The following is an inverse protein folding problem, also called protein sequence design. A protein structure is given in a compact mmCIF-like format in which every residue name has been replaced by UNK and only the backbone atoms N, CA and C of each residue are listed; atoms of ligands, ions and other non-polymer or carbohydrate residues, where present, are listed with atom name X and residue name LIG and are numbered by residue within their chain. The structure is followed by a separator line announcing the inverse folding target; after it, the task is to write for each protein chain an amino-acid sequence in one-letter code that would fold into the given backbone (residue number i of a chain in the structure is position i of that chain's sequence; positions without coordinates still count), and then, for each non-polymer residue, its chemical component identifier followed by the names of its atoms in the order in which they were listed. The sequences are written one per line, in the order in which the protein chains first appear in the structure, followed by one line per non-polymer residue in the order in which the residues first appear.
data_IF_554965046976
#
_entry.id   IF_554965046976
#
_cell.length_a   1.000
_cell.length_b   1.000
_cell.length_c   1.000
_cell.angle_alpha   90.00
_cell.angle_beta   90.00
_cell.angle_gamma   90.00
#
_symmetry.space_group_name_H-M   'P 1'
#
loop_
_entity.id
_entity.type
_entity.pdbx_description
1 polymer ?
#
# COMPACT_ATOMS: atom_id res chain seq x y z
N UNK A 1 -20.17 -14.63 -20.91
CA UNK A 1 -18.57 -13.64 -21.64
C UNK A 1 -17.91 -14.96 -20.59
N UNK A 2 -16.45 -14.85 -20.90
CA UNK A 2 -15.69 -15.59 -20.28
C UNK A 2 -15.64 -15.22 -19.01
N UNK A 3 -14.86 -15.44 -17.85
CA UNK A 3 -14.05 -15.10 -16.81
C UNK A 3 -12.81 -14.41 -16.63
N UNK A 4 -12.93 -13.10 -16.07
CA UNK A 4 -11.94 -12.52 -16.35
C UNK A 4 -11.73 -11.90 -14.59
N UNK A 5 -10.52 -12.54 -14.55
CA UNK A 5 -9.79 -12.47 -13.27
C UNK A 5 -9.13 -10.74 -13.09
N UNK A 6 -9.83 -10.45 -12.15
CA UNK A 6 -9.33 -8.90 -11.49
C UNK A 6 -8.13 -8.67 -10.28
N UNK A 7 -8.00 -10.06 -9.67
CA UNK A 7 -6.72 -10.45 -9.05
C UNK A 7 -6.15 -11.74 -9.56
N UNK A 8 -5.25 -11.94 -9.81
CA UNK A 8 -4.92 -13.77 -10.22
C UNK A 8 -5.58 -14.46 -9.97
N UNK A 9 -6.23 -15.56 -10.24
CA UNK A 9 -6.75 -16.83 -10.06
C UNK A 9 -5.11 -17.69 -9.45
N UNK A 10 -4.32 -17.28 -9.68
CA UNK A 10 -3.26 -18.69 -9.67
C UNK A 10 -2.09 -17.85 -8.48
N UNK A 11 -1.32 -18.44 -8.26
CA UNK A 11 -0.36 -18.18 -7.28
C UNK A 11 -0.80 -18.06 -5.52
N UNK A 12 -0.25 -17.10 -5.02
CA UNK A 12 0.06 -17.43 -3.56
C UNK A 12 -0.15 -15.83 -3.06
N UNK A 13 -0.77 -15.57 -1.70
CA UNK A 13 -1.10 -14.40 -1.38
C UNK A 13 0.45 -14.19 -0.46
N UNK A 14 1.09 -13.01 -0.95
CA UNK A 14 2.21 -13.04 0.28
C UNK A 14 2.16 -11.37 1.31
N UNK A 15 1.79 -12.20 2.30
CA UNK A 15 2.20 -10.96 3.42
C UNK A 15 2.88 -9.82 3.62
N UNK A 16 2.82 -8.27 2.73
CA UNK A 16 3.89 -7.71 3.04
C UNK A 16 3.72 -6.57 3.97
N UNK A 17 4.73 -5.89 4.92
CA UNK A 17 5.30 -4.45 4.95
C UNK A 17 5.85 -3.94 4.40
N UNK A 18 5.15 -2.80 3.83
CA UNK A 18 5.68 -2.00 2.28
C UNK A 18 6.69 -0.77 3.01
N UNK A 19 6.41 -0.19 4.16
CA UNK A 19 7.07 0.60 5.30
C UNK A 19 7.48 0.01 6.48
N UNK A 20 9.15 0.35 6.41
CA UNK A 20 9.73 -0.65 7.76
C UNK A 20 10.89 0.51 8.14
N UNK A 21 11.27 1.12 9.27
CA UNK A 21 12.20 1.11 9.78
C UNK A 21 13.38 0.50 10.61
N UNK A 22 14.40 1.09 10.47
CA UNK A 22 15.38 -0.05 11.34
C UNK A 22 16.32 0.57 12.23
N UNK A 23 17.23 0.27 12.49
CA UNK A 23 18.58 0.79 12.99
C UNK A 23 19.41 1.60 12.21
N UNK A 24 18.97 1.50 11.05
CA UNK A 24 19.71 2.24 9.70
C UNK A 24 19.73 3.53 9.87
N UNK A 25 18.39 3.83 10.35
CA UNK A 25 17.51 5.22 9.88
C UNK A 25 17.49 5.51 11.61
N UNK A 26 15.86 5.33 12.26
CA UNK A 26 15.41 6.06 13.59
C UNK A 26 14.98 4.92 14.41
N UNK A 27 14.35 3.72 13.48
CA UNK A 27 13.85 2.32 14.02
C UNK A 27 14.29 2.13 15.01
N UNK A 28 14.17 1.00 16.37
CA UNK A 28 15.02 0.42 17.24
C UNK A 28 15.49 -1.06 16.94
N UNK A 29 14.67 -2.04 15.87
CA UNK A 29 15.44 -3.01 15.60
C UNK A 29 16.13 -3.16 14.24
N UNK A 30 17.17 -4.20 14.37
CA UNK A 30 18.17 -4.43 13.18
C UNK A 30 17.37 -5.23 12.56
N UNK A 31 17.91 -4.89 11.31
CA UNK A 31 17.00 -5.75 9.62
C UNK A 31 16.68 -7.41 10.47
N UNK A 32 17.74 -8.19 10.81
CA UNK A 32 17.56 -8.93 11.48
C UNK A 32 16.40 -9.43 12.62
N UNK A 33 16.56 -8.38 13.25
CA UNK A 33 15.40 -8.21 14.57
C UNK A 33 14.02 -8.55 14.11
N UNK A 34 13.79 -7.05 13.08
CA UNK A 34 12.53 -7.03 12.51
C UNK A 34 12.10 -8.26 11.19
N UNK A 35 13.20 -9.05 10.80
CA UNK A 35 12.64 -10.17 9.92
C UNK A 35 12.43 -11.06 11.03
N UNK A 36 13.19 -11.24 12.07
CA UNK A 36 12.83 -12.96 13.33
C UNK A 36 10.97 -12.24 13.61
N UNK A 37 10.75 -11.10 13.93
CA UNK A 37 9.29 -10.60 14.24
C UNK A 37 8.24 -10.01 13.24
N UNK A 38 8.57 -10.01 12.62
CA UNK A 38 7.32 -9.93 11.16
C UNK A 38 7.12 -11.54 10.53
N UNK A 39 8.11 -12.48 10.62
CA UNK A 39 7.79 -13.37 10.30
C UNK A 39 7.21 -14.53 11.32
N UNK A 40 6.95 -14.06 12.71
CA UNK A 40 5.68 -14.68 13.92
C UNK A 40 4.66 -14.42 13.76
N UNK A 41 4.62 -13.24 12.90
CA UNK A 41 3.33 -12.27 12.12
C UNK A 41 3.10 -12.85 11.32
N UNK A 42 3.37 -14.09 10.28
CA UNK A 42 3.09 -13.76 9.32
C UNK A 42 3.47 -13.36 8.01
N UNK A 43 4.34 -12.45 8.19
CA UNK A 43 4.37 -11.63 6.93
C UNK A 43 5.91 -12.60 6.18
N UNK A 44 6.23 -12.39 4.86
CA UNK A 44 6.71 -13.02 4.01
C UNK A 44 7.93 -11.90 3.43
N UNK A 45 7.17 -10.14 3.41
CA UNK A 45 7.76 -9.60 2.63
C UNK A 45 7.87 -8.38 3.78
N UNK A 46 9.44 -7.49 3.74
CA UNK A 46 9.54 -6.50 4.44
C UNK A 46 10.26 -5.62 3.44
N UNK A 47 9.68 -4.50 2.80
CA UNK A 47 10.64 -3.02 2.43
C UNK A 47 11.15 -2.70 3.69
N UNK A 48 12.69 -2.66 3.01
CA UNK A 48 13.52 -2.03 4.38
C UNK A 48 13.67 -0.63 3.96
N UNK A 49 12.66 0.51 4.07
CA UNK A 49 12.40 2.13 3.65
C UNK A 49 13.07 3.19 4.38
N UNK A 50 14.46 2.91 4.96
CA UNK A 50 15.12 3.47 5.94
C UNK A 50 15.17 5.03 5.19
N UNK A 51 15.14 5.63 6.34
CA UNK A 51 15.04 7.42 5.85
C UNK A 51 16.24 7.68 5.31
N UNK A 52 16.50 8.18 3.98
CA UNK A 52 17.26 8.78 3.06
C UNK A 52 18.69 7.86 2.76
N UNK A 53 18.40 6.59 2.93
CA UNK A 53 19.62 5.67 2.70
C UNK A 53 19.07 4.52 2.38
N UNK A 54 19.32 4.44 1.27
CA UNK A 54 19.30 3.13 0.30
C UNK A 54 20.00 1.92 0.35
N UNK A 55 19.50 0.98 1.60
CA UNK A 55 20.18 -0.04 1.67
C UNK A 55 19.94 -1.79 1.38
N UNK A 56 20.52 -2.42 0.34
CA UNK A 56 19.69 -3.38 0.37
C UNK A 56 20.13 -4.72 1.37
N UNK A 57 19.23 -6.05 1.51
CA UNK A 57 19.40 -6.87 2.43
C UNK A 57 19.02 -8.18 1.62
N UNK A 58 20.25 -8.68 0.60
CA UNK A 58 20.14 -9.63 -0.14
C UNK A 58 20.44 -10.71 1.27
N UNK A 59 21.54 -10.90 1.96
CA UNK A 59 21.94 -11.83 2.84
C UNK A 59 20.45 -11.83 4.03
N UNK A 60 19.86 -11.25 3.65
CA UNK A 60 18.39 -11.18 4.99
C UNK A 60 17.63 -12.90 4.07
N UNK A 61 17.39 -13.08 2.45
CA UNK A 61 16.73 -13.62 2.25
C UNK A 61 16.53 -15.30 2.55
N UNK A 62 15.29 -15.83 2.08
CA UNK A 62 15.26 -17.53 3.27
C UNK A 62 14.01 -18.02 2.63
N UNK A 63 13.88 -19.47 2.73
CA UNK A 63 12.73 -19.99 2.76
C UNK A 63 11.50 -19.18 3.09
N UNK A 64 10.72 -18.77 2.73
CA UNK A 64 9.39 -17.90 3.26
C UNK A 64 10.02 -16.78 3.76
N UNK A 65 10.87 -15.82 3.35
CA UNK A 65 10.76 -14.56 3.46
C UNK A 65 12.13 -13.91 2.42
N UNK A 66 11.53 -12.74 2.18
CA UNK A 66 11.83 -12.06 1.06
C UNK A 66 12.03 -10.33 1.40
N UNK A 67 13.32 -9.91 1.82
CA UNK A 67 13.48 -8.45 1.52
C UNK A 67 13.71 -8.00 0.63
N UNK A 68 12.31 -6.69 0.29
CA UNK A 68 12.14 -5.63 -0.70
C UNK A 68 13.13 -4.33 -0.59
N UNK A 69 13.83 -4.25 -1.60
CA UNK A 69 15.09 -2.83 -1.42
C UNK A 69 14.21 -1.92 -1.31
N UNK A 70 14.39 -0.76 -0.45
CA UNK A 70 13.53 0.37 -0.67
C UNK A 70 14.61 1.74 0.15
N UNK A 71 13.64 2.39 -0.28
CA UNK A 71 14.36 3.74 1.04
C UNK A 71 13.07 4.41 1.36
N UNK A 72 12.96 5.40 1.87
CA UNK A 72 12.45 6.86 2.62
C UNK A 72 12.90 7.91 2.19
N UNK A 73 12.46 8.84 1.06
CA UNK A 73 12.67 10.12 0.48
C UNK A 73 11.86 11.09 1.67
N UNK A 74 12.41 12.05 2.68
CA UNK A 74 12.07 12.98 3.25
C UNK A 74 12.25 14.25 2.79
N UNK A 75 11.62 15.40 2.39
CA UNK A 75 11.70 16.62 2.00
C UNK A 75 10.97 17.92 2.58
N UNK A 76 11.25 18.20 3.81
CA UNK A 76 10.52 19.41 4.40
C UNK A 76 10.57 20.46 3.93
N UNK A 77 9.25 21.62 3.99
CA UNK A 77 9.32 22.64 3.43
C UNK A 77 10.21 23.87 4.75
N UNK A 78 11.04 24.40 4.25
CA UNK A 78 11.67 25.12 5.05
C UNK A 78 10.76 26.34 5.13
N UNK A 79 11.06 26.83 6.77
CA UNK A 79 10.41 28.14 7.48
C UNK A 79 9.41 27.97 8.27
N UNK A 80 8.57 26.24 7.87
CA UNK A 80 7.88 26.04 8.97
C UNK A 80 7.86 25.95 10.25
N UNK A 81 7.26 26.33 11.21
CA UNK A 81 7.70 25.99 12.92
C UNK A 81 8.06 24.53 13.09
N UNK A 82 8.83 24.51 14.02
CA UNK A 82 9.03 22.93 14.78
C UNK A 82 8.22 22.16 14.76
N UNK A 83 8.24 20.77 14.49
CA UNK A 83 6.59 20.17 14.93
C UNK A 83 5.20 20.42 14.21
N UNK A 84 5.66 21.75 12.94
CA UNK A 84 4.37 21.74 12.59
C UNK A 84 4.99 21.73 10.74
N UNK A 85 5.85 20.82 10.42
CA UNK A 85 6.85 21.35 9.26
C UNK A 85 5.85 20.34 8.31
N UNK A 86 5.84 20.67 7.09
CA UNK A 86 5.06 19.97 6.22
C UNK A 86 5.98 19.01 5.58
N UNK A 87 5.95 17.72 5.13
CA UNK A 87 7.27 16.48 4.64
C UNK A 87 6.09 16.40 3.61
N UNK A 88 7.21 16.18 2.96
CA UNK A 88 6.90 14.72 1.61
C UNK A 88 7.98 13.23 1.87
N UNK A 89 7.16 12.62 2.33
CA UNK A 89 7.53 11.22 2.62
C UNK A 89 6.91 10.38 1.34
N UNK A 90 8.37 9.88 0.72
CA UNK A 90 7.59 8.77 -0.36
C UNK A 90 8.79 7.59 -0.28
N UNK A 91 8.37 6.52 -0.52
CA UNK A 91 8.92 5.44 -0.29
C UNK A 91 9.68 4.99 -2.41
N UNK A 92 10.65 4.30 -2.39
CA UNK A 92 10.92 4.12 -3.43
C UNK A 92 11.84 2.87 -3.14
N UNK A 93 11.07 1.79 -4.08
CA UNK A 93 11.70 0.10 -4.40
C UNK A 93 11.72 0.55 -5.42
N UNK A 94 13.21 -0.48 -5.13
CA UNK A 94 13.86 -0.83 -6.69
C UNK A 94 13.90 -1.70 -6.84
N UNK A 95 13.94 -2.05 -8.71
CA UNK A 95 13.44 -3.21 -9.02
C UNK A 95 14.82 -4.18 -9.16
N UNK A 96 15.95 -3.40 -9.18
CA UNK A 96 17.43 -4.71 -8.61
C UNK A 96 17.30 -5.05 -7.05
N UNK A 97 17.64 -5.92 -6.93
CA UNK A 97 17.44 -6.79 -5.19
C UNK A 97 18.76 -6.30 -4.59
N UNK A 98 19.45 -6.02 -5.60
CA UNK A 98 20.76 -5.45 -4.37
C UNK A 98 21.55 -4.19 -4.77
N UNK A 99 20.39 -3.37 -5.78
CA UNK A 99 20.89 -1.72 -5.88
C UNK A 99 21.20 -0.87 -4.28
N UNK A 100 22.39 -0.13 -4.40
CA UNK A 100 22.52 0.47 -3.26
C UNK A 100 22.43 2.23 -3.16
N UNK A 101 22.56 2.80 -4.90
CA UNK A 101 22.85 3.79 -4.95
C UNK A 101 21.23 4.82 -5.33
N UNK A 102 20.81 5.51 -5.18
CA UNK A 102 19.86 6.14 -5.06
C UNK A 102 19.87 7.35 -6.09
N UNK A 103 19.22 7.72 -6.76
CA UNK A 103 18.98 8.69 -7.70
C UNK A 103 19.79 10.28 -7.28
N UNK A 104 20.35 10.80 -7.97
CA UNK A 104 20.05 12.45 -7.54
C UNK A 104 19.36 13.39 -7.61
N UNK A 105 18.37 13.93 -6.86
CA UNK A 105 17.30 14.68 -6.72
C UNK A 105 17.28 16.47 -5.71
N UNK A 106 16.74 17.60 -5.82
CA UNK A 106 16.67 18.65 -5.42
C UNK A 106 15.90 18.46 -4.01
N UNK A 107 16.43 19.00 -2.83
CA UNK A 107 15.65 18.65 -1.48
C UNK A 107 14.81 20.07 -1.28
N UNK A 108 14.15 20.72 -2.29
CA UNK A 108 13.33 21.51 -1.91
C UNK A 108 12.11 21.32 -2.07
N UNK A 109 11.13 21.77 -0.94
CA UNK A 109 9.63 21.35 -0.90
C UNK A 109 8.70 22.26 -2.01
N UNK A 110 8.90 21.30 -3.42
CA UNK A 110 7.94 22.21 -4.61
C UNK A 110 7.84 21.18 -5.26
N UNK A 111 6.53 21.04 -5.50
CA UNK A 111 5.75 20.48 -6.37
C UNK A 111 6.68 19.88 -7.69
N UNK A 112 6.98 20.99 -8.57
CA UNK A 112 7.88 20.79 -9.72
C UNK A 112 8.82 19.92 -9.06
N UNK A 113 10.14 19.81 -8.05
CA UNK A 113 11.17 18.89 -7.65
C UNK A 113 10.95 17.29 -7.63
N UNK A 114 9.48 17.54 -7.09
CA UNK A 114 9.18 16.59 -6.29
C UNK A 114 8.90 15.57 -7.39
N UNK A 115 7.99 16.14 -8.73
CA UNK A 115 7.70 15.20 -10.19
C UNK A 115 9.10 15.04 -10.57
N UNK A 116 10.41 15.68 -10.47
CA UNK A 116 11.63 15.71 -11.20
C UNK A 116 11.80 14.21 -10.69
N UNK A 117 11.98 14.23 -9.42
CA UNK A 117 12.53 13.40 -8.40
C UNK A 117 11.72 11.67 -9.13
N UNK A 118 10.32 12.05 -8.79
CA UNK A 118 9.58 10.68 -9.44
C UNK A 118 9.49 10.17 -10.76
N UNK A 119 10.02 11.23 -11.59
CA UNK A 119 10.14 10.81 -13.10
C UNK A 119 11.89 9.79 -12.65
N UNK A 120 12.63 10.78 -12.05
CA UNK A 120 14.00 10.39 -12.58
C UNK A 120 14.08 8.99 -11.93
N UNK A 121 13.47 8.54 -10.88
CA UNK A 121 13.49 7.30 -10.28
C UNK A 121 12.68 6.67 -11.07
N UNK A 122 11.47 6.64 -11.40
CA UNK A 122 11.20 5.69 -12.62
C UNK A 122 12.07 5.21 -13.48
N UNK A 123 12.60 6.41 -14.35
CA UNK A 123 13.54 6.05 -15.43
C UNK A 123 14.37 4.91 -14.71
N UNK A 124 14.62 5.57 -13.42
CA UNK A 124 16.17 4.58 -12.75
C UNK A 124 15.28 2.83 -12.29
N UNK A 125 14.06 2.66 -12.83
CA UNK A 125 13.65 1.49 -12.41
C UNK A 125 13.10 1.16 -10.97
N UNK A 126 12.81 2.46 -10.46
CA UNK A 126 11.80 2.19 -9.09
C UNK A 126 10.29 2.97 -9.08
N UNK A 127 9.38 1.77 -8.17
CA UNK A 127 8.31 2.23 -8.03
C UNK A 127 8.21 3.12 -7.23
N UNK A 128 7.20 4.10 -7.16
CA UNK A 128 7.41 5.19 -6.22
C UNK A 128 5.67 5.01 -5.46
N UNK A 129 5.87 5.30 -4.29
CA UNK A 129 4.53 5.37 -3.28
C UNK A 129 4.82 6.44 -2.65
N UNK A 130 3.53 7.31 -2.47
CA UNK A 130 3.37 8.57 -1.18
C UNK A 130 2.80 7.83 -0.12
N UNK A 131 3.50 8.38 0.55
CA UNK A 131 3.08 8.42 1.92
C UNK A 131 1.97 9.17 2.99
N UNK A 132 1.49 8.93 3.91
CA UNK A 132 0.49 9.54 4.76
C UNK A 132 0.69 11.02 5.40
N UNK A 133 -0.03 11.38 3.93
CA UNK A 133 -0.28 12.95 3.93
C UNK A 133 -0.60 13.89 4.84
N UNK A 134 -1.67 13.37 6.02
CA UNK A 134 -2.24 14.01 6.85
C UNK A 134 -1.10 13.78 8.30
N UNK A 135 -0.83 12.65 8.44
CA UNK A 135 0.68 12.92 9.33
C UNK A 135 1.78 13.96 9.14
N UNK A 136 2.17 14.21 7.81
CA UNK A 136 2.64 15.20 7.13
C UNK A 136 2.43 16.61 6.64
N UNK A 137 1.08 16.61 7.52
CA UNK A 137 0.26 18.23 7.13
C UNK A 137 -0.12 18.38 5.71
N UNK A 138 -0.25 17.74 4.88
CA UNK A 138 -0.40 17.71 3.31
C UNK A 138 -1.90 18.04 3.06
N UNK A 139 -2.12 18.54 2.29
CA UNK A 139 -3.49 19.04 1.31
C UNK A 139 -3.65 18.70 0.08
N UNK A 140 -4.71 18.60 -0.41
CA UNK A 140 -4.74 18.12 -2.01
C UNK A 140 -4.01 19.25 -3.04
N UNK A 141 -3.43 20.30 -2.88
CA UNK A 141 -2.31 21.10 -3.67
C UNK A 141 -0.87 20.32 -3.52
N UNK A 142 -0.70 19.21 -2.17
CA UNK A 142 0.39 19.19 -2.28
C UNK A 142 0.48 17.81 -3.06
N UNK A 143 -0.01 16.71 -3.19
CA UNK A 143 -0.77 15.64 -3.52
C UNK A 143 -1.55 15.55 -4.98
N UNK A 144 -2.43 15.91 -5.39
CA UNK A 144 -2.84 15.84 -6.38
C UNK A 144 -1.94 16.40 -7.70
N UNK A 145 -1.16 17.53 -7.71
CA UNK A 145 0.12 17.73 -9.20
C UNK A 145 1.08 16.30 -9.40
N UNK A 146 1.08 15.61 -8.49
CA UNK A 146 2.47 14.43 -8.11
C UNK A 146 1.93 13.19 -9.60
N UNK A 147 2.89 13.43 -10.36
CA UNK A 147 2.69 12.23 -11.32
C UNK A 147 3.25 11.35 -11.17
N UNK A 148 3.54 9.79 -12.08
CA UNK A 148 4.17 8.88 -11.99
C UNK A 148 4.22 8.31 -10.89
N UNK A 149 3.61 8.61 -9.77
CA UNK A 149 3.06 7.79 -8.83
C UNK A 149 3.03 6.22 -9.35
N UNK A 150 3.51 5.13 -8.41
CA UNK A 150 2.75 4.13 -8.90
C UNK A 150 1.77 3.56 -7.22
N UNK A 151 2.19 3.48 -6.37
CA UNK A 151 0.76 3.56 -4.89
C UNK A 151 0.68 4.76 -4.43
N UNK A 152 -0.32 4.94 -3.35
CA UNK A 152 -0.45 5.40 -2.01
C UNK A 152 -0.56 5.06 -1.01
N UNK A 153 -0.15 4.88 0.01
CA UNK A 153 -0.53 4.92 1.27
C UNK A 153 -1.71 4.65 1.80
N UNK A 154 -2.46 4.00 1.86
CA UNK A 154 -4.06 4.50 2.75
C UNK A 154 -4.58 3.95 4.22
N UNK A 155 -3.21 3.04 4.24
CA UNK A 155 -3.11 2.95 5.66
C UNK A 155 -2.22 2.66 6.31
N UNK A 156 -1.72 3.42 7.25
CA UNK A 156 -0.34 3.50 8.75
C UNK A 156 -0.61 3.34 9.66
N UNK A 157 0.17 2.05 9.91
CA UNK A 157 -0.11 1.65 11.76
C UNK A 157 0.64 2.85 12.77
N UNK A 158 1.74 3.01 12.33
CA UNK A 158 2.39 3.97 13.13
C UNK A 158 1.64 5.84 13.24
N UNK A 159 0.98 6.16 11.95
CA UNK A 159 0.17 7.44 11.79
C UNK A 159 -0.90 6.62 12.98
N UNK A 160 -1.70 5.87 12.97
CA UNK A 160 -3.42 5.72 13.46
C UNK A 160 -2.70 5.10 15.35
N UNK A 161 -1.70 4.94 15.50
CA UNK A 161 -1.55 4.60 17.18
C UNK A 161 -0.99 6.12 17.30
N UNK A 162 -0.04 6.67 16.51
CA UNK A 162 0.23 8.21 17.27
C UNK A 162 -0.53 9.32 16.98
N UNK A 163 -1.60 9.37 15.92
CA UNK A 163 -2.48 10.47 16.29
C UNK A 163 -4.08 10.36 15.57
N UNK A 164 -4.64 8.98 15.36
CA UNK A 164 -5.92 8.62 14.91
C UNK A 164 -6.17 8.92 13.46
N UNK A 165 -4.89 8.74 12.87
CA UNK A 165 -5.23 9.72 11.55
C UNK A 165 -4.56 8.54 10.31
N UNK A 166 -4.80 7.26 10.70
CA UNK A 166 -3.30 6.06 9.73
C UNK A 166 -4.63 6.25 8.36
N UNK A 167 -5.70 6.39 8.20
CA UNK A 167 -6.44 6.10 7.14
C UNK A 167 -6.48 7.22 6.36
N UNK A 168 -5.91 7.40 4.96
CA UNK A 168 -5.87 8.25 3.46
C UNK A 168 -6.57 7.78 2.71
N UNK A 169 -8.39 6.98 3.17
CA UNK A 169 -8.96 6.67 1.84
C UNK A 169 -9.95 7.99 1.26
N UNK A 170 -9.73 9.01 1.84
CA UNK A 170 -10.29 10.24 1.35
C UNK A 170 -9.34 10.98 0.38
N UNK A 171 -8.59 11.14 0.57
CA UNK A 171 -6.85 11.26 -0.02
C UNK A 171 -6.78 10.73 -1.37
N UNK A 172 -6.85 9.12 -1.32
CA UNK A 172 -6.85 8.36 -2.33
C UNK A 172 -7.98 8.11 -3.44
N UNK A 173 -8.78 8.53 -2.66
CA UNK A 173 -10.38 8.89 -3.69
C UNK A 173 -10.50 9.92 -4.04
N UNK A 174 -9.68 11.58 -3.77
CA UNK A 174 -9.17 12.13 -4.67
C UNK A 174 -8.42 12.20 -5.65
N UNK A 175 -7.23 11.39 -5.39
CA UNK A 175 -6.19 11.14 -6.86
C UNK A 175 -6.84 10.35 -7.54
N UNK A 176 -7.36 9.08 -7.26
CA UNK A 176 -8.23 8.70 -8.23
C UNK A 176 -9.55 9.18 -8.76
N UNK A 177 -10.18 10.43 -8.70
CA UNK A 177 -10.91 11.21 -9.20
C UNK A 177 -10.38 12.33 -10.47
N UNK A 178 -8.78 12.73 -9.68
CA UNK A 178 -8.01 13.24 -10.41
C UNK A 178 -7.22 12.74 -11.82
N UNK A 179 -7.78 11.04 -12.10
CA UNK A 179 -7.23 10.32 -12.93
C UNK A 179 -6.12 9.45 -12.42
N UNK A 180 -5.44 9.26 -11.61
CA UNK A 180 -4.62 8.83 -10.86
C UNK A 180 -4.92 6.99 -11.05
N UNK A 181 -3.72 6.71 -11.15
CA UNK A 181 -4.21 4.94 -10.90
C UNK A 181 -3.35 4.35 -10.25
N UNK A 182 -3.28 4.41 -9.00
CA UNK A 182 -2.28 3.97 -8.09
C UNK A 182 -2.64 2.58 -7.45
N UNK A 183 -1.83 2.00 -6.78
CA UNK A 183 -2.24 0.89 -5.93
C UNK A 183 -2.14 1.28 -4.71
N UNK A 184 -3.56 0.98 -3.84
CA UNK A 184 -3.70 0.95 -2.19
C UNK A 184 -2.27 0.35 -1.51
N UNK A 185 -1.64 1.16 -0.23
CA UNK A 185 -0.94 0.21 0.23
C UNK A 185 -0.78 0.33 1.56
N UNK A 186 -0.91 -0.73 2.62
CA UNK A 186 -1.22 -0.91 4.09
C UNK A 186 -0.07 -1.01 4.58
N UNK A 187 0.72 -0.25 5.48
CA UNK A 187 1.86 -0.59 6.12
C UNK A 187 1.82 -0.09 7.52
N UNK A 188 3.00 -0.61 8.03
CA UNK A 188 3.08 -0.17 9.63
C UNK A 188 4.08 0.94 9.57
N UNK A 189 4.70 1.58 9.23
CA UNK A 189 5.13 2.51 9.50
C UNK A 189 6.63 2.46 10.74
N UNK A 190 6.85 1.50 10.94
CA UNK A 190 7.23 0.85 12.41
C UNK A 190 8.85 1.29 12.72
N UNK A 191 8.49 2.13 13.70
CA UNK A 191 9.91 2.53 14.47
C UNK A 191 10.21 1.70 15.85
N UNK A 192 9.05 1.04 16.31
CA UNK A 192 9.13 -0.12 17.55
C UNK A 192 9.56 0.58 18.74
N UNK A 193 9.42 2.06 19.11
CA UNK A 193 9.32 2.78 20.24
C UNK A 193 8.62 2.16 21.52
N UNK A 194 7.87 1.08 21.36
CA UNK A 194 7.11 0.78 21.77
C UNK A 194 6.94 -1.06 21.85
N UNK A 195 6.71 -2.08 22.75
CA UNK A 195 6.82 -3.41 22.64
C UNK A 195 5.72 -3.85 22.53
N UNK A 196 5.74 -4.87 21.61
CA UNK A 196 4.01 -5.95 21.17
C UNK A 196 3.09 -5.59 21.99
N UNK A 197 3.36 -5.73 23.40
CA UNK A 197 2.34 -5.84 24.20
C UNK A 197 1.69 -4.45 24.67
N UNK A 198 2.57 -3.80 24.21
CA UNK A 198 2.35 -2.00 24.40
C UNK A 198 0.98 -1.64 23.30
N UNK A 199 -0.09 -0.36 24.00
CA UNK A 199 -1.45 0.00 23.01
C UNK A 199 -0.84 0.96 21.66
N UNK A 200 0.40 1.67 21.81
CA UNK A 200 1.62 2.27 21.31
C UNK A 200 2.49 1.31 20.37
N UNK A 201 2.22 -0.08 20.32
CA UNK A 201 3.06 -0.52 19.20
C UNK A 201 2.49 -0.05 17.73
N UNK A 202 3.42 0.02 16.79
CA UNK A 202 3.31 0.56 15.61
C UNK A 202 3.23 -0.75 14.41
N UNK A 203 3.55 -2.08 14.71
CA UNK A 203 3.85 -3.04 14.75
C UNK A 203 3.12 -4.08 13.94
N UNK A 204 2.24 -4.34 13.21
CA UNK A 204 1.26 -5.67 12.05
C UNK A 204 -0.19 -5.34 12.37
N UNK A 205 -0.23 -3.95 12.38
CA UNK A 205 -1.76 -3.25 12.38
C UNK A 205 -2.52 -3.03 10.65
N UNK A 206 -1.04 -3.01 9.66
CA UNK A 206 -1.55 -2.68 8.58
C UNK A 206 -0.34 -3.37 7.86
N UNK A 207 -0.90 -3.94 6.32
CA UNK A 207 -0.44 -5.18 5.32
C UNK A 207 -0.96 -5.16 4.05
N UNK A 208 0.29 -5.22 2.78
CA UNK A 208 -0.26 -5.64 1.94
C UNK A 208 0.07 -6.62 1.84
N UNK A 209 -1.58 -7.41 0.84
CA UNK A 209 -1.52 -8.41 0.10
C UNK A 209 -0.95 -8.77 -1.00
N UNK A 210 0.38 -9.27 -1.67
CA UNK A 210 0.55 -9.08 -2.99
C UNK A 210 0.59 -10.67 -3.57
N UNK A 211 -0.51 -10.62 -4.54
CA UNK A 211 -0.72 -12.40 -5.35
C UNK A 211 0.67 -12.63 -6.67
N UNK A 212 1.12 -13.24 -6.24
CA UNK A 212 2.65 -13.74 -6.87
C UNK A 212 2.49 -15.47 -7.09
N UNK A 213 2.74 -15.83 -8.29
CA UNK A 213 3.62 -17.07 -8.74
C UNK A 213 4.41 -17.92 -7.69
N UNK A 214 5.43 -17.44 -7.09
CA UNK A 214 6.35 -17.83 -6.00
C UNK A 214 6.82 -16.36 -5.30
N UNK A 215 7.78 -16.88 -3.91
CA UNK A 215 8.23 -15.72 -3.79
C UNK A 215 9.97 -15.32 -4.34
N UNK A 216 9.48 -14.64 -4.89
CA UNK A 216 10.99 -14.32 -5.96
C UNK A 216 11.18 -12.64 -5.61
N UNK A 217 12.06 -12.55 -6.09
CA UNK A 217 11.96 -11.21 -6.28
C UNK A 217 11.91 -10.77 -7.76
N UNK A 218 11.83 -11.48 -8.52
CA UNK A 218 10.63 -10.72 -9.73
C UNK A 218 9.67 -11.19 -9.91
N UNK A 219 9.28 -12.20 -9.58
CA UNK A 219 7.78 -12.69 -9.23
C UNK A 219 7.20 -11.54 -8.36
N UNK A 220 7.64 -11.25 -7.28
CA UNK A 220 6.88 -9.96 -6.49
C UNK A 220 6.96 -9.15 -7.16
N UNK A 221 8.23 -8.64 -7.56
CA UNK A 221 8.09 -7.24 -8.37
C UNK A 221 7.04 -6.93 -9.91
N UNK A 222 7.56 -8.10 -10.52
CA UNK A 222 6.10 -8.23 -11.54
C UNK A 222 4.75 -7.94 -11.08
N UNK A 223 4.45 -8.57 -10.11
CA UNK A 223 3.19 -8.08 -9.23
C UNK A 223 2.91 -7.06 -8.71
N UNK A 224 3.81 -6.33 -8.03
CA UNK A 224 3.69 -4.76 -7.60
C UNK A 224 3.99 -4.34 -9.33
N UNK A 225 4.56 -4.34 -10.15
CA UNK A 225 4.34 -3.22 -11.20
C UNK A 225 3.27 -3.54 -11.98
N UNK A 226 2.49 -4.36 -12.00
CA UNK A 226 0.55 -4.76 -12.26
C UNK A 226 -0.07 -4.32 -11.14
N UNK A 227 0.14 -4.58 -10.19
CA UNK A 227 -0.61 -4.18 -9.14
C UNK A 227 -1.54 -4.94 -8.65
N UNK A 228 -1.14 -6.24 -8.78
CA UNK A 228 -1.74 -7.48 -8.02
C UNK A 228 -1.92 -7.70 -6.62
N UNK A 229 -2.32 -6.43 -5.88
CA UNK A 229 -2.04 -6.43 -4.73
C UNK A 229 -3.66 -5.81 -3.95
N UNK A 230 -3.99 -5.78 -2.74
CA UNK A 230 -4.82 -4.63 -1.94
C UNK A 230 -4.16 -4.64 -0.66
N UNK A 231 -4.57 -3.67 -0.38
CA UNK A 231 -4.25 -3.04 1.17
C UNK A 231 -5.07 -3.73 2.11
N UNK A 232 -4.89 -3.78 3.52
CA UNK A 232 -5.40 -4.54 4.50
C UNK A 232 -4.86 -3.85 5.57
N UNK A 233 -5.98 -3.84 6.62
CA UNK A 233 -5.76 -3.61 8.15
C UNK A 233 -6.62 -5.06 8.86
N UNK A 234 -6.74 -5.92 8.46
CA UNK A 234 -7.41 -7.50 9.22
C UNK A 234 -8.26 -8.08 8.06
N UNK A 235 -9.76 -7.58 7.24
CA UNK A 235 -9.85 -8.42 5.66
C UNK A 235 -8.51 -9.01 5.14
N UNK A 236 -9.57 -9.95 4.88
CA UNK A 236 -8.92 -10.79 3.52
C UNK A 236 -9.40 -11.14 2.30
N UNK A 237 -9.05 -10.33 0.83
CA UNK A 237 -9.50 -10.73 -0.19
C UNK A 237 -8.96 -11.79 -0.91
N UNK A 238 -10.09 -12.93 -1.20
CA UNK A 238 -9.05 -14.21 -1.60
C UNK A 238 -9.60 -14.74 -2.90
N UNK A 239 -10.71 -14.30 -3.63
CA UNK A 239 -10.96 -13.69 -4.86
C UNK A 239 -11.67 -12.88 -5.48
N UNK A 240 -11.71 -12.19 -6.86
CA UNK A 240 -11.95 -11.13 -7.36
C UNK A 240 -11.80 -11.55 -8.86
N UNK A 241 -13.26 -11.64 -9.33
CA UNK A 241 -13.11 -12.14 -10.83
C UNK A 241 -14.65 -11.30 -11.44
N UNK A 242 -14.88 -11.37 -12.73
CA UNK A 242 -16.05 -11.08 -13.45
C UNK A 242 -16.51 -12.75 -14.40
N UNK A 243 -17.38 -12.49 -14.02
CA UNK A 243 -18.23 -13.84 -14.99
C UNK A 243 -19.60 -12.92 -15.53
N UNK A 244 -20.09 -13.50 -16.75
CA UNK A 244 -21.83 -13.47 -16.75
C UNK A 244 -21.95 -12.01 -16.55
N UNK A 245 -21.28 -10.77 -16.85
CA UNK A 245 -21.73 -9.38 -16.11
C UNK A 245 -21.84 -9.36 -14.97
N UNK A 246 -21.28 -10.08 -13.82
CA UNK A 246 -21.22 -9.99 -12.83
C UNK A 246 -19.96 -9.98 -11.92
N UNK A 247 -20.00 -9.37 -10.63
CA UNK A 247 -18.45 -9.41 -10.30
C UNK A 247 -18.88 -10.49 -9.12
N UNK A 248 -17.83 -11.22 -8.70
CA UNK A 248 -17.55 -11.95 -7.65
C UNK A 248 -16.60 -11.73 -6.58
N UNK A 249 -16.80 -11.41 -4.95
CA UNK A 249 -16.05 -11.19 -4.54
C UNK A 249 -16.11 -12.16 -3.33
N UNK A 250 -15.08 -12.19 -2.85
CA UNK A 250 -14.61 -13.95 -1.83
C UNK A 250 -13.54 -13.05 -1.12
N UNK A 251 -13.74 -13.73 0.42
CA UNK A 251 -13.42 -12.82 1.75
C UNK A 251 -12.53 -13.64 2.96
N UNK A 252 -12.27 -13.25 3.78
CA UNK A 252 -12.36 -13.08 5.23
C UNK A 252 -14.20 -13.03 5.75
N UNK A 253 -14.19 -13.68 6.92
CA UNK A 253 -15.92 -13.04 7.77
C UNK A 253 -15.86 -11.55 7.78
N UNK A 254 -16.56 -10.87 7.29
CA UNK A 254 -16.90 -9.24 6.98
C UNK A 254 -18.26 -8.89 7.15
N UNK A 255 -18.63 -7.71 7.96
CA UNK A 255 -19.82 -7.42 8.29
C UNK A 255 -20.21 -6.40 7.03
N UNK A 256 -19.42 -5.81 6.04
CA UNK A 256 -19.65 -5.12 4.85
C UNK A 256 -18.59 -5.65 3.47
N UNK A 257 -19.32 -5.52 2.13
CA UNK A 257 -18.43 -5.88 1.29
C UNK A 257 -19.22 -5.03 0.33
N UNK A 258 -18.16 -4.02 -0.58
CA UNK A 258 -18.61 -2.81 -1.54
C UNK A 258 -18.08 -2.80 -2.48
N UNK A 259 -18.92 -2.49 -3.83
CA UNK A 259 -18.26 -2.21 -5.03
C UNK A 259 -18.57 -0.76 -4.97
N UNK A 260 -17.57 -0.10 -5.33
CA UNK A 260 -17.37 1.67 -5.38
C UNK A 260 -17.15 1.63 -6.96
N UNK A 261 -17.82 2.90 -7.65
CA UNK A 261 -17.40 3.42 -9.04
C UNK A 261 -17.05 4.66 -8.87
N UNK A 262 -16.42 5.38 -9.86
CA UNK A 262 -16.31 7.36 -10.07
C UNK A 262 -17.14 7.66 -9.16
N UNK A 263 -18.61 7.53 -9.77
CA UNK A 263 -19.37 8.22 -9.41
C UNK A 263 -19.78 8.06 -7.45
N UNK A 264 -21.28 8.23 -7.41
CA UNK A 264 -22.02 8.31 -6.13
C UNK A 264 -22.62 6.63 -5.82
N UNK A 265 -22.64 5.80 -7.53
CA UNK A 265 -23.02 4.82 -7.27
C UNK A 265 -22.08 3.84 -6.67
N UNK A 266 -22.83 3.22 -5.77
CA UNK A 266 -22.29 2.07 -4.62
C UNK A 266 -22.94 0.65 -4.37
N UNK A 267 -22.31 -0.35 -4.71
CA UNK A 267 -23.42 -1.50 -4.76
C UNK A 267 -22.84 -2.17 -3.14
N UNK A 268 -23.49 -2.58 -2.36
CA UNK A 268 -23.12 -3.05 -1.05
C UNK A 268 -24.03 -3.76 -0.21
N UNK A 269 -22.94 -4.69 0.33
CA UNK A 269 -23.84 -5.80 1.12
C UNK A 269 -23.39 -5.69 2.38
N UNK A 270 -24.52 -6.18 3.18
CA UNK A 270 -23.94 -5.96 4.73
C UNK A 270 -24.67 -7.01 5.59
N UNK A 271 -24.22 -7.46 6.31
CA UNK A 271 -24.20 -9.11 7.53
C UNK A 271 -25.25 -8.32 8.28
N UNK A 272 -26.36 -9.21 8.79
CA UNK A 272 -27.45 -9.02 9.50
C UNK A 272 -27.22 -10.20 10.82
N UNK A 273 -26.53 -10.12 11.46
CA UNK A 273 -26.18 -10.99 12.60
C UNK A 273 -25.32 -11.74 12.34
N UNK A 274 -24.96 -12.50 10.64
CA UNK A 274 -23.77 -13.42 10.67
C UNK A 274 -23.11 -12.23 9.73
N UNK A 275 -21.93 -13.16 9.36
CA UNK A 275 -20.46 -12.40 8.19
C UNK A 275 -20.92 -12.96 7.11
N UNK A 276 -20.69 -12.13 6.46
CA UNK A 276 -20.62 -12.64 4.75
C UNK A 276 -18.97 -12.54 4.52
N UNK A 277 -18.85 -13.60 3.77
CA UNK A 277 -17.37 -14.37 2.88
C UNK A 277 -17.63 -14.03 1.66
N UNK A 278 -18.58 -13.64 1.23
CA UNK A 278 -18.74 -13.76 -0.47
C UNK A 278 -20.66 -12.67 -0.61
N UNK A 279 -19.78 -12.26 -1.81
CA UNK A 279 -20.87 -10.89 -2.63
C UNK A 279 -20.84 -11.07 -4.09
N UNK A 280 -22.05 -11.15 -4.82
CA UNK A 280 -22.26 -10.18 -6.38
C UNK A 280 -22.32 -9.40 -6.59
N UNK A 281 -22.18 -8.55 -7.48
CA UNK A 281 -22.44 -7.19 -7.55
C UNK A 281 -22.30 -7.08 -9.46
N UNK A 282 -24.27 -6.66 -9.62
CA UNK A 282 -24.19 -6.17 -11.23
C UNK A 282 -23.32 -5.25 -11.58
N UNK A 283 -22.90 -5.98 -13.49
CA UNK A 283 -21.82 -4.70 -13.87
C UNK A 283 -22.92 -4.40 -15.21
N UNK A 284 -23.85 -3.36 -14.44
CA UNK A 284 -25.24 -2.81 -15.52
C UNK A 284 -25.15 -1.95 -15.62
N UNK A 285 -24.24 -0.37 -15.27
CA UNK A 285 -24.04 0.85 -15.38
C UNK A 285 -23.02 1.13 -15.83
N UNK A 286 -22.17 0.36 -16.50
CA UNK A 286 -20.80 0.43 -17.34
C UNK A 286 -19.97 1.76 -16.66
N UNK A 287 -18.96 1.79 -16.02
CA UNK A 287 -18.50 2.15 -14.83
C UNK A 287 -17.27 2.58 -15.10
N UNK A 288 -16.54 3.77 -15.30
CA UNK A 288 -15.23 4.22 -15.74
C UNK A 288 -14.40 3.02 -14.61
N UNK A 289 -14.59 2.65 -13.50
CA UNK A 289 -13.76 2.16 -13.19
C UNK A 289 -14.35 1.01 -11.67
N UNK A 290 -14.09 0.51 -11.12
CA UNK A 290 -14.81 -0.69 -9.97
C UNK A 290 -13.74 -0.91 -9.35
N UNK A 291 -13.87 -0.33 -7.92
CA UNK A 291 -12.71 -0.85 -6.73
C UNK A 291 -14.01 -1.21 -5.74
N UNK A 292 -13.29 -2.12 -4.66
CA UNK A 292 -13.59 -3.04 -3.88
C UNK A 292 -13.09 -2.26 -2.13
N UNK A 293 -14.04 -2.53 -1.38
CA UNK A 293 -13.77 -2.44 -0.02
C UNK A 293 -14.28 -3.49 0.77
N UNK A 294 -13.37 -3.76 1.70
CA UNK A 294 -14.19 -4.61 2.69
C UNK A 294 -14.17 -4.24 4.10
N UNK A 295 -15.20 -4.70 4.93
CA UNK A 295 -14.69 -4.15 6.34
C UNK A 295 -15.63 -5.28 7.31
N UNK A 296 -14.95 -5.70 8.11
CA UNK A 296 -15.24 -6.64 9.27
C UNK A 296 -16.12 -6.26 10.32
N UNK A 297 -16.27 -6.96 11.50
CA UNK A 297 -17.11 -6.70 12.69
C UNK A 297 -16.43 -5.14 13.20
N UNK A 298 -15.15 -5.58 13.42
CA UNK A 298 -14.05 -4.45 14.34
C UNK A 298 -13.78 -3.01 14.08
N UNK A 299 -14.30 -2.96 12.17
CA UNK A 299 -13.86 -1.71 11.49
C UNK A 299 -13.15 -1.75 10.90
N UNK A 300 -12.26 -2.86 10.95
CA UNK A 300 -10.73 -2.99 9.84
C UNK A 300 -11.27 -3.07 8.67
N UNK A 301 -10.45 -2.81 7.52
CA UNK A 301 -10.93 -2.89 6.00
C UNK A 301 -9.79 -3.36 5.09
N UNK A 302 -10.10 -3.68 4.18
CA UNK A 302 -9.30 -4.13 2.73
C UNK A 302 -9.58 -3.33 1.86
N UNK A 303 -8.94 -2.74 0.97
CA UNK A 303 -8.40 -2.02 -0.08
C UNK A 303 -8.40 -2.00 -1.19
N UNK A 304 -9.02 -2.64 -2.83
CA UNK A 304 -8.10 -2.75 -4.11
C UNK A 304 -7.84 -1.45 -4.68
N UNK A 305 -7.35 -1.66 -5.75
CA UNK A 305 -6.98 -0.39 -7.10
C UNK A 305 -8.51 -0.11 -7.44
N UNK A 306 -8.28 0.76 -8.21
CA UNK A 306 -9.34 0.90 -9.37
C UNK A 306 -9.13 -0.01 -10.41
N UNK A 307 -10.11 -0.77 -10.95
CA UNK A 307 -9.64 -1.21 -12.18
C UNK A 307 -10.52 -0.95 -12.94
N UNK A 308 -9.68 -1.02 -13.88
CA UNK A 308 -10.60 0.09 -14.93
C UNK A 308 -11.68 -0.83 -16.21
N UNK A 309 -12.12 0.22 -17.02
CA UNK A 309 -13.36 -0.68 -17.76
C UNK A 309 -12.21 -1.36 -18.88
N UNK A 310 -11.62 -1.20 -19.81
CA UNK A 310 -10.73 -1.86 -20.28
C UNK A 310 -10.09 -3.30 -20.10
N UNK A 311 -9.99 -3.01 -18.53
CA UNK A 311 -9.81 -4.40 -18.36
C UNK A 311 -10.70 -5.61 -18.19
N UNK A 312 -11.80 -5.50 -18.33
CA UNK A 312 -12.79 -6.83 -18.43
C UNK A 312 -13.61 -6.42 -19.85
N UNK A 313 -13.52 -5.50 -20.49
CA UNK A 313 -14.00 -5.45 -21.88
C UNK A 313 -13.79 -5.84 -23.06
#
# INVERSE_FOLDING_TARGET
MSRVDLLPSKGHFYKANLHCHSTLSDGRYTPEQLKALYLQHGYQIIAFSDHNRLVPHPELKEEGFLPLNAVEIDISREGDPKGGRRTYHLNFYAREETRSEFVPFCREYKVQFINELIARANEAGFLVQYNHPRWSLQDARDYLPLEGLWGFEVFNTGCEVEMLNGWGDEEFVQMLRAGRRLAPVATDDNHNRFGEEDPCCDSFGGFTMIKAPELTYDAIWSALEKKDCYASNGPLIRQLYIENGRVYLETSPAAVLMMRTETRHTEIRRAFGETLTQADFPLDRNPEYIRFEVADARGRKAMTRAYERAEWQ
#
